data_IF_471104829682
#
_entry.id   IF_471104829682
#
_cell.length_a   1.000
_cell.length_b   1.000
_cell.length_c   1.000
_cell.angle_alpha   90.00
_cell.angle_beta   90.00
_cell.angle_gamma   90.00
#
_symmetry.space_group_name_H-M   'P 1'
#
loop_
_entity.id
_entity.type
_entity.pdbx_description
1 polymer ?
#
# COMPACT_ATOMS: atom_id res chain seq x y z
N UNK A 1 2.21 2.58 4.26
CA UNK A 1 2.79 3.54 5.14
C UNK A 1 2.00 5.17 4.42
N UNK A 2 2.43 5.91 5.76
CA UNK A 2 1.11 6.70 5.50
C UNK A 2 1.06 7.37 7.33
N UNK A 3 -0.11 8.83 6.94
CA UNK A 3 -0.97 9.09 8.19
C UNK A 3 -1.52 8.02 8.91
N UNK A 4 -1.03 7.82 10.37
CA UNK A 4 -2.63 7.40 10.99
C UNK A 4 -3.25 8.06 11.36
N UNK A 5 -4.52 8.31 10.57
CA UNK A 5 -6.09 8.89 10.50
C UNK A 5 -6.75 8.13 10.08
N UNK A 6 -8.20 8.90 10.08
CA UNK A 6 -9.48 8.12 9.93
C UNK A 6 -9.56 7.76 8.56
N UNK A 7 -9.37 8.83 7.93
CA UNK A 7 -9.07 8.69 5.82
C UNK A 7 -8.35 7.45 5.27
N UNK A 8 -6.98 6.98 6.42
CA UNK A 8 -6.20 6.12 5.61
C UNK A 8 -6.80 4.83 5.75
N UNK A 9 -7.91 4.68 7.34
CA UNK A 9 -8.52 3.73 7.44
C UNK A 9 -7.93 2.33 7.85
N UNK A 10 -6.47 2.59 8.08
CA UNK A 10 -5.83 1.36 8.72
C UNK A 10 -6.30 -0.03 9.77
N UNK A 11 -7.12 0.81 10.46
CA UNK A 11 -7.92 0.02 11.17
C UNK A 11 -8.75 -1.54 10.30
N UNK A 12 -9.53 -0.63 9.40
CA UNK A 12 -9.97 -2.04 8.81
C UNK A 12 -8.64 -3.48 8.37
N UNK A 13 -7.37 -3.12 7.92
CA UNK A 13 -6.11 -3.55 7.78
C UNK A 13 -6.34 -4.66 8.72
N UNK A 14 -5.69 -3.84 10.18
CA UNK A 14 -5.43 -4.24 11.22
C UNK A 14 -6.35 -5.50 11.51
N UNK A 15 -8.04 -5.22 11.72
CA UNK A 15 -8.88 -6.11 11.94
C UNK A 15 -9.04 -7.49 10.73
N UNK A 16 -8.28 -7.34 9.86
CA UNK A 16 -8.34 -8.44 8.61
C UNK A 16 -6.92 -9.25 9.18
N UNK A 17 -6.12 -8.38 9.54
CA UNK A 17 -4.77 -9.08 9.81
C UNK A 17 -4.81 -9.99 11.24
N UNK A 18 -5.43 -9.79 12.23
CA UNK A 18 -5.86 -10.05 13.42
C UNK A 18 -6.57 -11.69 13.11
N UNK A 19 -8.06 -11.43 11.65
CA UNK A 19 -8.60 -12.94 11.64
C UNK A 19 -8.03 -13.49 11.17
N UNK A 20 -7.42 -13.05 10.13
CA UNK A 20 -6.66 -14.08 9.15
C UNK A 20 -5.09 -14.48 9.72
N UNK A 21 -4.09 -14.04 10.74
CA UNK A 21 -3.30 -13.99 11.75
C UNK A 21 -1.74 -14.88 10.58
N UNK A 22 -1.69 -14.65 9.42
CA UNK A 22 -0.79 -14.89 8.47
C UNK A 22 0.62 -15.60 8.92
N UNK A 23 0.72 -17.17 9.18
CA UNK A 23 1.86 -17.48 9.60
C UNK A 23 2.97 -17.07 8.81
N UNK A 24 4.03 -16.86 9.15
CA UNK A 24 5.41 -16.50 8.42
C UNK A 24 5.25 -15.14 8.30
N UNK A 25 4.24 -14.12 8.27
CA UNK A 25 4.08 -12.78 7.79
C UNK A 25 4.39 -11.75 8.56
N UNK A 26 4.85 -10.74 8.66
CA UNK A 26 4.63 -9.48 9.25
C UNK A 26 4.07 -8.08 8.74
N UNK A 27 3.36 -7.59 9.54
CA UNK A 27 2.41 -6.40 9.14
C UNK A 27 3.48 -5.17 9.83
N UNK A 28 4.16 -4.39 8.63
CA UNK A 28 4.83 -3.30 8.81
C UNK A 28 4.16 -1.72 8.97
N UNK A 29 3.79 -1.29 9.98
CA UNK A 29 2.96 -0.01 9.87
C UNK A 29 3.67 1.04 9.86
N UNK A 30 4.13 1.44 8.75
CA UNK A 30 5.21 3.07 9.24
C UNK A 30 4.48 4.37 8.51
N UNK A 31 4.48 5.20 10.12
CA UNK A 31 3.77 6.65 9.57
C UNK A 31 3.39 6.43 11.31
N UNK A 32 2.87 7.86 11.53
CA UNK A 32 2.24 8.63 12.44
C UNK A 32 1.04 9.07 12.33
N UNK A 33 0.59 9.25 13.62
CA UNK A 33 -0.83 10.21 13.57
C UNK A 33 -1.68 10.40 14.82
N UNK A 34 -2.87 10.42 14.76
CA UNK A 34 -3.88 10.70 15.71
C UNK A 34 -4.34 9.68 16.27
N UNK A 35 -4.11 8.05 15.41
CA UNK A 35 -5.00 7.26 15.88
C UNK A 35 -3.57 6.32 16.03
N UNK A 36 -2.69 6.82 16.42
CA UNK A 36 -1.85 5.75 16.63
C UNK A 36 -1.63 4.88 17.70
N UNK A 37 -1.98 5.96 19.02
CA UNK A 37 -1.66 5.32 20.07
C UNK A 37 -3.03 4.36 20.57
N UNK A 38 -4.20 5.18 19.83
CA UNK A 38 -5.33 4.12 20.26
C UNK A 38 -5.04 2.35 19.32
N UNK A 39 -4.93 2.76 18.03
CA UNK A 39 -4.44 1.64 17.18
C UNK A 39 -3.74 0.21 17.72
N UNK A 40 -2.54 0.83 18.13
CA UNK A 40 -1.26 0.41 18.77
C UNK A 40 -1.72 -0.47 20.15
N UNK A 41 -2.04 -0.09 20.73
CA UNK A 41 -3.00 -0.46 22.26
C UNK A 41 -4.25 -1.25 21.91
N UNK A 42 -4.83 -1.17 20.92
CA UNK A 42 -5.66 -2.24 20.52
C UNK A 42 -5.19 -3.13 19.46
N UNK A 43 -4.43 -3.23 19.08
CA UNK A 43 -3.41 -4.46 17.76
C UNK A 43 -2.40 -4.28 18.14
N UNK A 44 -2.09 -5.21 19.31
CA UNK A 44 -1.05 -5.78 19.67
C UNK A 44 0.14 -6.74 19.42
N UNK A 45 -0.53 -7.49 18.42
CA UNK A 45 -0.43 -8.95 18.35
C UNK A 45 0.74 -8.96 17.79
N UNK A 46 1.21 -10.41 17.93
CA UNK A 46 2.65 -10.71 17.70
C UNK A 46 2.85 -10.81 16.18
N UNK A 47 3.04 -10.01 15.29
CA UNK A 47 3.99 -10.46 13.97
C UNK A 47 3.03 -8.49 13.22
N UNK A 48 3.10 -8.12 14.28
CA UNK A 48 2.63 -6.35 13.70
C UNK A 48 3.60 -5.26 14.43
N UNK A 49 4.67 -4.95 13.25
CA UNK A 49 5.55 -4.15 13.63
C UNK A 49 5.24 -2.74 13.83
N UNK A 50 5.13 -1.85 14.54
CA UNK A 50 4.77 -0.21 14.76
C UNK A 50 6.50 0.36 14.40
N UNK A 51 6.60 0.41 13.53
CA UNK A 51 7.69 1.64 12.70
C UNK A 51 8.01 2.73 13.29
N UNK A 52 6.60 3.47 12.89
CA UNK A 52 6.55 4.81 13.40
C UNK A 52 6.57 5.98 11.98
N UNK A 53 7.40 7.26 11.83
CA UNK A 53 6.79 7.80 11.37
C UNK A 53 8.96 8.16 10.47
N UNK A 54 8.98 7.56 9.11
CA UNK A 54 10.42 7.63 8.72
C UNK A 54 10.33 8.69 7.88
N UNK A 55 11.44 9.36 8.04
CA UNK A 55 11.68 10.60 7.60
C UNK A 55 12.63 10.45 6.26
N UNK A 56 13.66 9.24 6.53
CA UNK A 56 14.84 9.30 5.36
C UNK A 56 14.13 8.01 4.21
N UNK A 57 14.42 8.87 3.27
CA UNK A 57 14.25 8.77 2.04
C UNK A 57 14.00 7.06 1.17
N UNK A 58 15.84 6.77 1.39
CA UNK A 58 16.65 5.47 1.30
C UNK A 58 16.08 4.48 2.46
N UNK A 59 15.86 4.97 3.82
CA UNK A 59 14.75 3.84 4.20
C UNK A 59 13.22 3.67 4.54
N UNK A 60 12.78 4.77 3.46
CA UNK A 60 11.12 4.22 3.27
C UNK A 60 11.49 3.37 1.61
N UNK A 61 12.55 3.54 1.18
CA UNK A 61 12.61 2.85 0.09
C UNK A 61 13.16 1.12 0.03
N UNK A 62 13.88 1.11 1.19
CA UNK A 62 14.39 0.19 1.53
C UNK A 62 13.13 -1.00 2.07
N UNK A 63 12.52 -0.14 2.90
CA UNK A 63 11.48 -1.07 3.63
C UNK A 63 10.17 -1.01 2.80
N UNK A 64 10.15 -0.35 1.51
CA UNK A 64 9.25 -1.01 0.26
C UNK A 64 9.60 -1.91 -0.41
N UNK A 65 11.00 -1.87 -0.57
CA UNK A 65 11.76 -2.68 -1.76
C UNK A 65 11.79 -4.70 -0.86
N UNK A 66 11.94 -4.29 0.46
CA UNK A 66 11.71 -5.70 1.69
C UNK A 66 10.13 -6.18 1.56
N UNK A 67 9.49 -5.24 1.17
CA UNK A 67 7.86 -5.99 1.79
C UNK A 67 7.41 -6.49 -0.02
N UNK A 68 6.87 -7.94 0.17
CA UNK A 68 6.18 -8.77 -0.48
C UNK A 68 5.24 -7.43 -1.13
N UNK A 69 4.20 -7.05 -0.33
CA UNK A 69 2.74 -6.64 -0.63
C UNK A 69 2.76 -4.96 0.18
N UNK A 70 2.40 -3.91 -0.87
CA UNK A 70 2.07 -2.45 -0.07
C UNK A 70 0.81 -2.29 -0.31
N UNK A 71 -0.01 -2.42 0.90
CA UNK A 71 -1.65 -2.33 1.09
C UNK A 71 -2.00 -0.71 1.41
N UNK A 72 -2.91 -0.16 0.78
CA UNK A 72 -3.56 1.34 1.02
C UNK A 72 -4.90 0.99 0.89
N UNK A 73 -5.47 0.62 2.65
CA UNK A 73 -7.03 0.93 2.62
C UNK A 73 -7.77 1.84 2.69
N UNK A 74 -7.47 3.13 2.00
CA UNK A 74 -8.00 4.25 2.29
C UNK A 74 -9.11 4.61 2.31
N UNK A 75 -9.96 5.42 2.55
CA UNK A 75 -11.32 5.55 2.12
C UNK A 75 -11.35 6.99 1.75
N UNK A 76 -10.23 7.90 1.36
CA UNK A 76 -10.16 9.25 0.94
C UNK A 76 -8.84 9.51 0.50
N UNK A 77 -8.44 9.64 -0.58
CA UNK A 77 -7.25 9.94 -1.48
C UNK A 77 -7.28 10.96 -2.06
N UNK A 78 -6.38 11.54 -2.71
CA UNK A 78 -6.13 12.46 -4.17
C UNK A 78 -5.38 11.67 -4.91
N UNK A 79 -4.35 11.78 -5.05
CA UNK A 79 -3.26 10.60 -5.23
C UNK A 79 -2.27 9.95 -4.27
N UNK A 80 -1.92 9.07 -4.12
CA UNK A 80 -0.93 8.45 -2.99
C UNK A 80 0.13 8.48 -3.66
N UNK A 81 1.40 9.10 -3.34
CA UNK A 81 2.38 9.66 -3.49
C UNK A 81 3.69 7.95 -3.02
N UNK A 82 3.02 7.68 -1.75
CA UNK A 82 3.16 6.18 -1.03
C UNK A 82 3.00 4.94 -2.12
N UNK A 83 1.64 5.27 -2.89
CA UNK A 83 0.99 4.08 -3.64
C UNK A 83 2.70 4.18 -5.29
N UNK A 84 2.91 5.25 -4.97
CA UNK A 84 3.14 5.26 -6.64
C UNK A 84 5.04 4.97 -6.21
N UNK A 85 5.63 5.07 -5.18
CA UNK A 85 6.58 5.22 -4.60
C UNK A 85 6.98 3.56 -4.50
N UNK A 86 5.69 2.66 -3.70
CA UNK A 86 5.62 1.30 -3.47
C UNK A 86 5.54 0.85 -4.82
N UNK A 87 4.84 1.25 -6.19
CA UNK A 87 4.66 0.70 -7.47
C UNK A 87 5.96 0.57 -8.32
N UNK A 88 7.06 1.54 -7.70
CA UNK A 88 8.23 2.30 -8.51
C UNK A 88 9.46 1.27 -8.07
N UNK A 89 8.97 0.89 -6.70
CA UNK A 89 10.30 -0.43 -5.92
C UNK A 89 9.47 -1.68 -6.55
N UNK A 90 8.54 -1.85 -7.23
CA UNK A 90 8.16 -3.24 -8.00
C UNK A 90 7.72 -3.92 -6.94
N UNK A 91 7.09 -3.36 -5.58
CA UNK A 91 6.10 -3.87 -4.82
C UNK A 91 4.73 -4.52 -5.15
N UNK A 92 4.38 -5.52 -5.13
CA UNK A 92 3.39 -5.67 -5.21
C UNK A 92 1.88 -4.50 -4.57
N UNK A 93 1.12 -3.75 -4.96
CA UNK A 93 0.48 -2.85 -4.77
C UNK A 93 -0.98 -3.07 -4.87
N UNK A 94 -1.60 -2.91 -3.62
CA UNK A 94 -3.33 -3.28 -3.03
C UNK A 94 -4.20 -2.15 -2.74
N UNK A 95 -4.63 -1.00 -3.41
CA UNK A 95 -5.09 0.01 -3.11
C UNK A 95 -6.91 0.11 -2.84
N UNK A 96 -7.32 1.04 -2.34
CA UNK A 96 -8.47 0.81 -2.31
C UNK A 96 -9.15 1.90 -3.26
N UNK A 97 -10.42 1.95 -4.32
CA UNK A 97 -10.58 2.71 -5.04
C UNK A 97 -10.96 4.17 -4.61
N UNK A 98 -10.27 4.58 -3.81
CA UNK A 98 -9.59 5.95 -3.40
C UNK A 98 -9.26 6.78 -4.29
N UNK A 99 -10.05 8.16 -4.76
CA UNK A 99 -9.52 9.02 -5.75
C UNK A 99 -8.77 8.58 -6.93
N UNK A 100 -7.74 8.87 -7.14
CA UNK A 100 -7.02 8.51 -8.47
C UNK A 100 -6.25 7.02 -8.13
N UNK A 101 -5.88 6.57 -7.05
CA UNK A 101 -5.33 5.51 -6.89
C UNK A 101 -6.04 3.71 -7.33
N UNK A 102 -7.14 3.53 -7.66
CA UNK A 102 -7.66 2.82 -8.77
C UNK A 102 -7.58 2.74 -9.63
N UNK A 103 -7.35 4.19 -10.50
CA UNK A 103 -6.84 4.06 -11.86
C UNK A 103 -5.21 3.83 -11.95
N UNK A 104 -4.72 4.14 -11.17
CA UNK A 104 -3.26 4.06 -10.88
C UNK A 104 -3.31 2.34 -10.92
N UNK A 105 -3.92 1.54 -10.60
CA UNK A 105 -3.37 0.39 -10.63
C UNK A 105 -4.48 -0.46 -11.63
N UNK A 106 -4.98 -0.29 -12.30
CA UNK A 106 -6.11 -0.73 -13.67
C UNK A 106 -5.04 -0.93 -14.34
N UNK A 107 -5.87 -1.96 -15.02
CA UNK A 107 -4.83 -2.88 -16.27
C UNK A 107 -4.10 -3.63 -15.81
N UNK A 108 -4.31 -4.00 -14.54
CA UNK A 108 -2.91 -5.16 -13.99
C UNK A 108 -2.07 -4.88 -13.18
N UNK A 109 -2.12 -3.50 -12.80
CA UNK A 109 -0.46 -3.29 -11.82
C UNK A 109 -0.52 -2.89 -10.43
N UNK A 110 -1.64 -3.90 -10.27
CA UNK A 110 -2.14 -3.97 -8.90
C UNK A 110 -3.48 -4.54 -8.54
N UNK A 111 -3.55 -4.97 -7.34
CA UNK A 111 -5.35 -5.02 -6.79
C UNK A 111 -6.13 -3.46 -6.57
N UNK A 112 -7.69 -3.67 -6.98
CA UNK A 112 -8.36 -2.72 -6.30
C UNK A 112 -9.39 -2.90 -5.39
N UNK A 113 -9.33 -2.64 -4.20
CA UNK A 113 -10.57 -2.94 -3.14
C UNK A 113 -11.60 -1.85 -3.46
N UNK A 114 -12.78 -2.15 -3.19
CA UNK A 114 -13.89 -0.94 -3.05
C UNK A 114 -13.46 -0.81 -1.71
N UNK A 115 -14.36 0.74 -1.77
CA UNK A 115 -13.94 1.55 -0.28
C UNK A 115 -14.93 0.99 1.06
N UNK A 116 -16.05 0.20 0.67
CA UNK A 116 -16.89 -0.66 1.25
C UNK A 116 -16.55 -2.09 1.64
N UNK A 117 -16.30 -2.55 2.48
CA UNK A 117 -16.00 -3.43 3.01
C UNK A 117 -14.91 -4.09 3.23
N UNK A 118 -13.85 -3.30 3.08
CA UNK A 118 -12.08 -3.32 3.13
C UNK A 118 -12.15 -4.56 4.19
N UNK A 119 -12.10 -4.57 5.06
CA UNK A 119 -11.66 -5.59 6.00
C UNK A 119 -11.62 -7.04 5.57
N UNK A 120 -13.17 -7.28 4.74
CA UNK A 120 -13.50 -8.54 4.50
C UNK A 120 -12.57 -8.68 3.35
N UNK A 121 -13.13 -7.58 2.28
CA UNK A 121 -11.50 -8.14 1.28
C UNK A 121 -10.53 -8.75 1.49
N UNK A 122 -9.71 -7.63 2.21
CA UNK A 122 -8.85 -8.03 2.89
C UNK A 122 -8.34 -9.55 3.59
N UNK A 123 -9.45 -10.15 4.66
CA UNK A 123 -9.26 -10.84 4.45
C UNK A 123 -9.30 -12.55 3.73
N UNK A 124 -9.60 -12.28 2.92
CA UNK A 124 -10.16 -12.76 1.63
C UNK A 124 -8.58 -13.17 0.96
N UNK A 125 -7.97 -11.64 0.56
CA UNK A 125 -7.01 -11.75 -0.49
C UNK A 125 -5.65 -12.23 0.65
N UNK A 126 -5.57 -11.56 2.08
CA UNK A 126 -4.20 -11.83 2.27
C UNK A 126 -3.54 -13.36 2.20
N UNK A 127 -4.46 -14.22 2.49
CA UNK A 127 -4.20 -15.79 1.93
C UNK A 127 -3.80 -15.75 1.19
N UNK A 128 -4.55 -15.64 0.04
CA UNK A 128 -3.83 -15.58 -1.22
C UNK A 128 -2.72 -15.10 -1.68
N UNK A 129 -2.68 -14.06 -1.58
CA UNK A 129 -0.90 -13.26 -1.63
C UNK A 129 0.15 -13.87 -0.73
N UNK A 130 0.18 -14.39 0.40
CA UNK A 130 0.60 -15.46 1.15
C UNK A 130 0.90 -16.77 0.02
N UNK A 131 0.43 -16.94 -0.34
CA UNK A 131 0.23 -18.98 -0.95
C UNK A 131 0.33 -18.84 -2.46
N UNK A 132 0.15 -17.58 -2.89
CA UNK A 132 0.90 -17.25 -4.21
C UNK A 132 2.18 -16.20 -4.79
N UNK A 133 3.16 -16.55 -4.50
CA UNK A 133 4.11 -15.96 -4.39
C UNK A 133 4.85 -15.49 -6.05
N UNK A 134 4.36 -16.19 -6.88
CA UNK A 134 4.23 -16.74 -8.33
C UNK A 134 3.52 -15.02 -8.40
N UNK A 135 2.05 -14.94 -8.20
CA UNK A 135 1.44 -14.18 -8.37
C UNK A 135 2.00 -12.64 -8.02
N UNK A 136 2.17 -12.53 -6.85
CA UNK A 136 2.71 -11.25 -6.24
C UNK A 136 4.03 -10.57 -6.92
N UNK A 137 4.97 -11.35 -7.07
CA UNK A 137 5.90 -11.15 -8.11
C UNK A 137 5.23 -10.39 -9.58
N UNK A 138 4.50 -11.29 -9.92
CA UNK A 138 4.22 -10.58 -10.99
C UNK A 138 3.17 -9.11 -11.09
N UNK A 139 2.19 -9.13 -10.02
CA UNK A 139 1.77 -7.97 -9.63
C UNK A 139 2.97 -6.41 -9.25
N UNK A 140 3.99 -6.67 -8.62
CA UNK A 140 5.00 -6.11 -8.25
C UNK A 140 5.48 -5.97 -9.64
N UNK A 141 5.83 -6.66 -10.52
CA UNK A 141 6.69 -6.52 -11.95
C UNK A 141 5.83 -5.50 -12.88
N UNK A 142 4.47 -5.88 -12.57
CA UNK A 142 3.78 -4.78 -13.13
C UNK A 142 3.38 -3.33 -12.49
N UNK A 143 3.41 -3.42 -11.66
CA UNK A 143 3.19 -2.17 -10.68
C UNK A 143 4.57 -0.88 -11.32
N UNK A 144 5.96 -1.42 -11.02
CA UNK A 144 6.98 -0.83 -11.23
C UNK A 144 7.08 -0.83 -12.87
N UNK A 145 6.63 -1.57 -13.86
CA UNK A 145 6.55 -1.09 -15.49
C UNK A 145 5.60 -0.09 -15.42
N UNK A 146 4.29 0.05 -14.97
CA UNK A 146 3.02 1.22 -14.86
C UNK A 146 3.76 2.33 -14.52
N UNK A 147 4.55 2.32 -13.36
CA UNK A 147 4.98 3.64 -12.41
C UNK A 147 6.15 4.28 -13.45
N UNK A 148 6.92 3.51 -14.18
CA UNK A 148 7.73 3.75 -15.30
C UNK A 148 7.35 4.67 -16.57
N UNK A 149 6.40 4.17 -16.86
CA UNK A 149 5.78 4.58 -17.91
C UNK A 149 4.87 5.46 -17.96
N UNK A 150 4.08 5.85 -16.86
CA UNK A 150 3.32 7.12 -16.77
C UNK A 150 3.16 8.06 -15.77
N UNK A 151 4.02 7.59 -14.61
CA UNK A 151 4.51 8.56 -13.78
C UNK A 151 6.01 9.27 -13.13
N UNK A 152 6.74 9.14 -14.09
CA UNK A 152 8.23 9.66 -14.34
C UNK A 152 7.84 11.62 -14.45
N UNK A 153 8.81 11.82 -13.59
CA UNK A 153 8.77 13.31 -13.27
C UNK A 153 9.43 13.69 -14.21
N UNK A 154 10.45 13.35 -15.14
CA UNK A 154 10.96 13.63 -16.24
C UNK A 154 9.90 13.88 -17.28
N UNK A 155 9.28 12.66 -17.91
CA UNK A 155 8.12 12.49 -18.67
C UNK A 155 6.98 13.84 -18.84
N UNK A 156 6.39 13.80 -17.09
CA UNK A 156 5.44 14.78 -17.02
C UNK A 156 5.79 16.23 -17.25
N UNK A 157 6.95 16.46 -16.98
CA UNK A 157 7.37 18.24 -17.01
C UNK A 157 7.81 18.05 -18.83
N UNK A 158 8.44 17.12 -19.73
CA UNK A 158 8.77 17.31 -21.24
C UNK A 158 7.08 17.44 -21.59
N UNK A 159 5.92 16.73 -20.94
CA UNK A 159 4.59 17.05 -21.53
C UNK A 159 4.07 17.73 -21.31
N UNK A 160 4.55 18.76 -20.32
CA UNK A 160 3.87 20.38 -19.71
C UNK A 160 4.62 21.20 -20.87
N UNK A 161 6.18 20.81 -21.06
CA UNK A 161 6.95 21.70 -21.94
C UNK A 161 6.45 21.89 -23.22
N UNK A 162 6.16 20.96 -23.81
CA UNK A 162 5.26 20.67 -25.03
C UNK A 162 3.83 21.30 -25.15
N UNK A 163 3.31 22.04 -24.26
CA UNK A 163 1.93 22.38 -24.26
C UNK A 163 2.19 24.05 -24.22
N UNK A 164 3.27 24.60 -23.83
CA UNK A 164 3.73 25.90 -24.33
C UNK A 164 4.71 26.15 -25.24
#
# INVERSE_FOLDING_TARGET
>A
MGRLATEKNVEALLRAWRLVSPQGCRLVIVGDGPLRGTLQNSFNEPGILWWGYEADLNTRIALMQCAEVFLLPSLVEGLSLALLEAMATGTACIATDAGADGEVLDGGAGIVLSTQGVATQLRTLLPVLRDQPVLTAELGRRARQRAHERYRLSRNIDAIEQLY
#
